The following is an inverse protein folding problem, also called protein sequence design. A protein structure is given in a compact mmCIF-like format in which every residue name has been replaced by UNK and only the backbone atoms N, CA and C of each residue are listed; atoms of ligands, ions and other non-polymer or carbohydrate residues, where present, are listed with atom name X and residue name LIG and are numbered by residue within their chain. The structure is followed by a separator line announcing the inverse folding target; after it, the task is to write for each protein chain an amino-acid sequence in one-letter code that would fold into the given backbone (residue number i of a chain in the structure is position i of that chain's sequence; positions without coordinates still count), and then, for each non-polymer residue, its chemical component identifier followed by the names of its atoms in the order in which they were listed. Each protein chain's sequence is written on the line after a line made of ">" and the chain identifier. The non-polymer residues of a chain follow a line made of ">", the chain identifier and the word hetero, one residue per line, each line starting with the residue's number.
data_IF_745336586841
#
_entry.id   IF_745336586841
#
_cell.length_a   1.000
_cell.length_b   1.000
_cell.length_c   1.000
_cell.angle_alpha   90.00
_cell.angle_beta   90.00
_cell.angle_gamma   90.00
#
_symmetry.space_group_name_H-M   'P 1'
#
loop_
_entity.id
_entity.type
_entity.pdbx_description
1 polymer ?
#
# COMPACT_ATOMS: atom_id res chain seq x y z
N UNK A 1 43.36 48.32 -48.33
CA UNK A 1 44.36 49.11 -48.03
C UNK A 1 43.73 48.73 -46.54
N UNK A 2 45.56 48.51 -45.97
CA UNK A 2 45.79 48.39 -44.69
C UNK A 2 44.96 46.90 -43.83
N UNK A 3 45.69 46.48 -42.74
CA UNK A 3 46.87 45.60 -42.60
C UNK A 3 46.86 45.42 -41.10
N UNK A 4 47.19 44.17 -40.67
CA UNK A 4 47.77 43.41 -39.56
C UNK A 4 47.53 43.31 -37.69
N UNK A 5 47.75 42.35 -37.38
CA UNK A 5 47.98 41.79 -36.30
C UNK A 5 46.83 41.76 -34.81
N UNK A 6 46.30 40.67 -34.28
CA UNK A 6 47.66 39.47 -33.26
C UNK A 6 48.22 40.45 -31.88
N UNK A 7 47.55 39.93 -30.95
CA UNK A 7 48.17 39.21 -29.65
C UNK A 7 47.20 39.78 -28.33
N UNK A 8 46.14 38.56 -27.48
CA UNK A 8 46.93 37.83 -26.38
C UNK A 8 47.29 38.45 -25.19
N UNK A 9 47.17 37.97 -23.94
CA UNK A 9 47.15 37.82 -22.59
C UNK A 9 45.74 39.01 -22.21
N UNK A 10 45.58 38.97 -20.89
CA UNK A 10 46.08 38.51 -19.71
C UNK A 10 44.87 38.35 -18.89
N UNK A 11 45.16 37.66 -17.64
CA UNK A 11 44.00 37.48 -15.98
C UNK A 11 44.36 38.48 -15.53
N UNK A 12 43.36 39.13 -14.97
CA UNK A 12 43.67 39.84 -13.78
C UNK A 12 42.67 39.56 -12.54
N UNK A 13 43.35 39.33 -10.89
CA UNK A 13 42.90 39.11 -10.16
C UNK A 13 42.18 39.72 -9.20
N UNK A 14 41.08 39.56 -8.22
CA UNK A 14 40.61 39.90 -7.15
C UNK A 14 40.06 41.32 -6.60
N UNK A 15 38.72 41.70 -6.13
CA UNK A 15 38.91 42.84 -5.29
C UNK A 15 37.06 42.90 -4.52
N UNK A 16 36.83 43.11 -3.67
CA UNK A 16 36.43 42.76 -2.30
C UNK A 16 34.98 43.10 -2.74
N UNK A 17 33.66 42.86 -2.59
CA UNK A 17 32.80 43.99 -1.56
C UNK A 17 32.01 42.67 -0.43
N UNK A 18 31.92 42.93 0.68
CA UNK A 18 31.60 42.63 1.45
C UNK A 18 30.28 43.32 2.13
N UNK A 19 28.90 42.59 2.34
CA UNK A 19 28.23 43.50 2.44
C UNK A 19 27.30 41.93 3.13
N UNK A 20 26.89 42.13 4.78
CA UNK A 20 26.16 41.21 4.88
C UNK A 20 24.68 40.89 4.83
N UNK A 21 24.13 40.13 4.41
CA UNK A 21 22.53 39.16 4.40
C UNK A 21 22.53 38.61 5.39
N UNK A 22 22.18 38.43 6.57
CA UNK A 22 21.84 37.58 7.49
C UNK A 22 20.40 36.34 6.66
N UNK A 23 21.70 35.13 6.35
CA UNK A 23 20.64 34.64 5.93
C UNK A 23 19.65 33.57 6.94
N UNK A 24 18.63 34.27 7.63
CA UNK A 24 17.61 33.84 8.40
C UNK A 24 17.59 32.04 7.30
N UNK A 25 18.49 31.58 7.38
CA UNK A 25 17.82 29.83 6.57
C UNK A 25 17.10 28.90 7.85
N UNK A 26 15.81 28.82 7.35
CA UNK A 26 15.01 27.78 8.07
C UNK A 26 15.84 26.59 8.23
N UNK A 27 15.51 26.78 10.31
CA UNK A 27 15.62 25.95 11.22
C UNK A 27 14.24 24.80 11.15
N UNK A 28 13.76 24.37 9.92
CA UNK A 28 12.62 23.58 10.02
C UNK A 28 13.21 22.37 11.21
N UNK A 29 12.72 21.95 11.73
CA UNK A 29 12.95 20.67 13.08
C UNK A 29 13.19 19.56 11.78
N UNK A 30 14.14 19.37 12.28
CA UNK A 30 15.22 17.84 12.14
C UNK A 30 13.98 16.70 11.56
N UNK A 31 13.75 16.14 10.45
CA UNK A 31 13.16 15.59 10.32
C UNK A 31 13.24 14.14 10.39
N UNK A 32 12.62 13.61 11.49
CA UNK A 32 13.08 12.21 12.35
C UNK A 32 13.45 11.16 10.80
N UNK A 33 14.83 10.94 10.98
CA UNK A 33 15.29 10.40 10.18
C UNK A 33 14.74 8.87 10.02
N UNK A 34 14.15 8.08 8.84
CA UNK A 34 13.59 6.83 8.49
C UNK A 34 13.12 5.81 9.56
N UNK A 35 12.38 5.78 10.03
CA UNK A 35 12.76 5.06 11.27
C UNK A 35 13.05 3.25 10.61
N UNK A 36 13.45 2.40 11.78
CA UNK A 36 13.63 0.81 11.47
C UNK A 36 12.91 0.20 10.67
N UNK A 37 12.93 -0.29 9.51
CA UNK A 37 12.01 -1.11 9.00
C UNK A 37 11.29 -2.17 9.76
N UNK A 38 10.06 -1.62 9.20
CA UNK A 38 9.05 -2.81 9.92
C UNK A 38 8.89 -3.98 10.03
N UNK A 39 8.22 -5.15 11.14
CA UNK A 39 8.89 -6.40 11.32
C UNK A 39 7.98 -7.15 10.42
N UNK A 40 7.78 -8.71 10.36
CA UNK A 40 7.03 -9.28 9.62
C UNK A 40 5.44 -9.12 10.17
N UNK A 41 5.41 -8.88 11.42
CA UNK A 41 4.51 -8.64 12.40
C UNK A 41 3.21 -7.47 11.64
N UNK A 42 3.97 -6.56 11.74
CA UNK A 42 3.61 -5.49 11.77
C UNK A 42 2.92 -5.38 10.22
N UNK A 43 4.03 -5.76 9.15
CA UNK A 43 3.85 -5.48 7.89
C UNK A 43 2.47 -6.89 7.66
N UNK A 44 2.39 -7.86 8.54
CA UNK A 44 0.98 -8.39 8.06
C UNK A 44 0.03 -8.06 8.73
N UNK A 45 -0.07 -7.24 10.19
CA UNK A 45 -0.85 -6.43 11.01
C UNK A 45 -1.85 -5.44 9.94
N UNK A 46 -0.68 -4.54 9.52
CA UNK A 46 -1.37 -3.66 8.53
C UNK A 46 -1.81 -3.86 7.28
N UNK A 47 -1.30 -5.11 6.77
CA UNK A 47 -2.05 -5.80 5.59
C UNK A 47 -3.53 -6.33 6.08
N UNK A 48 -3.87 -6.84 7.27
CA UNK A 48 -5.18 -7.67 7.35
C UNK A 48 -5.98 -6.25 7.70
N UNK A 49 -5.31 -5.02 8.71
CA UNK A 49 -6.02 -4.04 8.26
C UNK A 49 -6.71 -3.39 7.25
N UNK A 50 -5.88 -3.38 5.91
CA UNK A 50 -5.30 -2.41 4.98
C UNK A 50 -7.21 -3.61 4.69
N UNK A 51 -7.15 -4.58 4.75
CA UNK A 51 -8.38 -4.79 4.25
C UNK A 51 -9.74 -4.72 4.89
N UNK A 52 -9.97 -3.59 5.43
CA UNK A 52 -11.28 -2.71 5.98
C UNK A 52 -11.46 -1.83 4.99
N UNK A 53 -10.69 -1.74 4.38
CA UNK A 53 -10.74 -0.17 3.09
C UNK A 53 -10.90 -0.98 1.99
N UNK A 54 -12.35 -1.11 1.18
CA UNK A 54 -13.38 -1.67 0.62
C UNK A 54 -12.66 -0.82 -1.08
N UNK A 55 -12.24 0.47 -1.14
CA UNK A 55 -11.64 0.40 -2.98
C UNK A 55 -10.47 -0.39 -2.73
N UNK A 56 -9.92 -0.44 -1.62
CA UNK A 56 -8.21 -1.03 -1.69
C UNK A 56 -8.31 -2.74 -2.10
N UNK A 57 -9.26 -3.11 -1.49
CA UNK A 57 -9.92 -4.81 -1.64
C UNK A 57 -10.14 -4.88 -3.34
N UNK A 58 -10.95 -3.98 -3.62
CA UNK A 58 -11.66 -4.03 -4.78
C UNK A 58 -10.33 -3.56 -6.28
N UNK A 59 -9.08 -2.71 -5.65
CA UNK A 59 -7.65 -2.58 -6.21
C UNK A 59 -7.34 -4.13 -6.51
N UNK A 60 -6.85 -4.93 -5.34
CA UNK A 60 -6.40 -6.26 -5.12
C UNK A 60 -7.07 -7.08 -6.34
N UNK A 61 -8.65 -7.32 -6.11
CA UNK A 61 -9.16 -8.14 -6.80
C UNK A 61 -9.14 -7.96 -8.13
N UNK A 62 -9.59 -6.74 -9.13
CA UNK A 62 -9.15 -6.53 -9.90
C UNK A 62 -8.38 -6.34 -11.39
N UNK A 63 -7.06 -5.49 -10.05
CA UNK A 63 -6.34 -5.24 -11.33
C UNK A 63 -5.31 -5.91 -10.88
N UNK A 64 -4.88 -6.89 -9.69
CA UNK A 64 -3.76 -8.00 -9.43
C UNK A 64 -4.15 -9.46 -9.66
N UNK A 65 -5.08 -9.65 -11.16
CA UNK A 65 -5.21 -10.74 -11.25
C UNK A 65 -4.48 -11.80 -11.53
N UNK A 66 -2.94 -11.44 -11.12
CA UNK A 66 -2.24 -12.73 -11.40
C UNK A 66 -1.55 -13.17 -9.77
N UNK A 67 -2.30 -12.40 -8.97
CA UNK A 67 -1.84 -12.89 -7.77
C UNK A 67 -2.88 -13.85 -7.43
N UNK A 68 -4.36 -13.91 -7.90
CA UNK A 68 -5.09 -15.09 -7.53
C UNK A 68 -5.03 -16.26 -8.55
N UNK A 69 -4.06 -16.24 -9.96
CA UNK A 69 -3.78 -17.33 -10.67
C UNK A 69 -3.04 -18.47 -9.63
N UNK A 70 -2.00 -17.91 -8.52
CA UNK A 70 -2.03 -19.05 -8.29
C UNK A 70 -2.44 -19.30 -6.69
N UNK A 71 -2.29 -20.67 -6.27
CA UNK A 71 -2.56 -21.43 -5.12
C UNK A 71 -2.28 -20.41 -3.57
N UNK A 72 -0.69 -19.71 -4.04
CA UNK A 72 0.36 -19.26 -3.24
C UNK A 72 -0.78 -17.79 -2.25
N UNK A 73 -1.59 -17.44 -2.76
CA UNK A 73 -1.71 -15.88 -2.58
C UNK A 73 -2.83 -16.67 -1.42
N UNK A 74 -4.05 -17.52 -1.92
CA UNK A 74 -4.91 -18.31 -1.30
C UNK A 74 -4.67 -18.60 0.27
N UNK A 75 -3.58 -19.53 -0.26
CA UNK A 75 -2.95 -20.54 1.58
C UNK A 75 -2.12 -18.71 2.34
N UNK A 76 -1.74 -17.96 1.57
CA UNK A 76 -1.24 -16.74 2.54
C UNK A 76 -2.63 -16.30 3.36
N UNK A 77 -3.74 -15.77 2.48
CA UNK A 77 -5.04 -15.40 2.89
C UNK A 77 -5.37 -16.60 3.88
N UNK A 78 -5.58 -17.70 3.95
CA UNK A 78 -6.13 -18.51 5.12
C UNK A 78 -5.05 -18.71 6.03
N UNK A 79 -3.48 -18.28 6.01
CA UNK A 79 -2.69 -17.99 7.30
C UNK A 79 -2.89 -17.06 7.55
N UNK A 80 -3.51 -15.63 7.06
CA UNK A 80 -3.77 -14.83 7.77
C UNK A 80 -5.47 -14.62 8.97
N UNK A 81 -5.89 -15.66 8.84
CA UNK A 81 -7.02 -16.08 9.85
C UNK A 81 -6.48 -16.02 11.31
N UNK A 82 -5.67 -16.54 11.43
CA UNK A 82 -4.71 -16.84 12.92
C UNK A 82 -5.00 -15.00 13.79
N UNK A 83 -4.81 -14.04 13.01
CA UNK A 83 -5.23 -12.59 13.33
C UNK A 83 -6.55 -12.36 14.05
N UNK A 84 -7.80 -13.68 13.92
CA UNK A 84 -8.72 -13.41 14.50
C UNK A 84 -8.67 -14.49 15.79
N UNK A 85 -7.75 -15.06 15.89
CA UNK A 85 -7.80 -15.35 17.38
C UNK A 85 -6.88 -14.92 18.65
N UNK A 86 -7.48 -14.91 19.58
CA UNK A 86 -6.46 -14.58 20.61
C UNK A 86 -5.27 -15.28 20.71
N UNK A 87 -3.97 -14.41 20.72
CA UNK A 87 -3.78 -13.03 21.50
C UNK A 87 -3.98 -11.55 20.19
N UNK A 88 -3.61 -12.02 18.78
CA UNK A 88 -3.53 -11.46 18.04
C UNK A 88 -4.54 -10.69 17.79
N UNK A 89 -5.99 -11.06 17.46
CA UNK A 89 -6.95 -10.17 17.54
C UNK A 89 -7.09 -8.87 18.17
N UNK A 90 -6.31 -8.83 19.52
CA UNK A 90 -6.23 -7.72 20.72
C UNK A 90 -5.53 -6.55 20.00
N UNK A 91 -4.66 -6.73 18.60
CA UNK A 91 -4.27 -5.79 18.03
C UNK A 91 -4.76 -5.24 16.86
N UNK A 92 -6.00 -6.11 16.39
CA UNK A 92 -6.48 -5.50 15.30
C UNK A 92 -7.77 -4.34 15.38
N UNK A 93 -7.14 -2.74 14.74
CA UNK A 93 -7.36 -1.76 15.12
C UNK A 93 -9.00 -1.50 14.08
N UNK A 94 -9.13 -2.31 13.43
CA UNK A 94 -9.85 -2.37 12.24
C UNK A 94 -10.54 -3.85 12.10
N UNK A 95 -11.69 -4.14 13.14
CA UNK A 95 -12.19 -5.51 12.92
C UNK A 95 -12.73 -5.52 11.76
N UNK A 96 -13.02 -4.65 10.83
CA UNK A 96 -14.00 -4.60 9.20
C UNK A 96 -12.52 -5.57 8.38
N UNK A 97 -11.68 -5.31 8.82
CA UNK A 97 -10.50 -5.89 8.37
C UNK A 97 -10.28 -7.54 7.97
N UNK A 98 -10.88 -8.05 8.97
CA UNK A 98 -11.59 -9.84 9.61
C UNK A 98 -12.10 -9.56 8.82
N UNK A 99 -13.85 -9.35 9.13
CA UNK A 99 -14.21 -9.70 8.35
C UNK A 99 -14.58 -9.95 6.75
N UNK A 100 -14.02 -9.04 6.15
CA UNK A 100 -13.61 -9.08 4.94
C UNK A 100 -12.68 -9.89 4.31
N UNK A 101 -11.93 -9.99 5.27
CA UNK A 101 -10.49 -11.67 5.28
C UNK A 101 -10.84 -12.79 5.17
N UNK A 102 -12.09 -12.70 5.97
CA UNK A 102 -13.14 -14.27 6.00
C UNK A 102 -14.36 -14.53 5.00
N UNK A 103 -14.77 -12.85 4.49
CA UNK A 103 -15.43 -12.96 3.11
C UNK A 103 -14.72 -13.61 2.01
N UNK A 104 -13.42 -13.25 2.02
CA UNK A 104 -12.90 -13.61 0.72
C UNK A 104 -12.24 -14.99 0.58
N UNK A 105 -11.99 -15.37 1.94
CA UNK A 105 -11.29 -17.06 2.26
C UNK A 105 -12.98 -17.95 1.96
N UNK A 106 -14.04 -17.44 2.41
CA UNK A 106 -15.16 -18.27 2.17
C UNK A 106 -15.58 -18.01 1.02
N UNK A 107 -15.64 -16.87 0.10
CA UNK A 107 -15.36 -17.11 -1.20
C UNK A 107 -14.75 -17.63 -1.94
N UNK A 108 -13.55 -17.90 -2.01
CA UNK A 108 -12.36 -18.51 -2.65
C UNK A 108 -12.55 -19.87 -2.12
N UNK A 109 -12.90 -20.31 -1.29
CA UNK A 109 -13.42 -22.15 -0.66
C UNK A 109 -14.63 -22.28 -1.43
N UNK A 110 -15.60 -21.35 -2.37
CA UNK A 110 -16.99 -21.97 -2.51
C UNK A 110 -16.66 -22.01 -3.67
N UNK A 111 -15.78 -20.82 -4.31
CA UNK A 111 -15.87 -20.92 -6.02
C UNK A 111 -14.70 -21.36 -6.44
N UNK A 112 -13.87 -21.04 -5.82
CA UNK A 112 -12.55 -21.37 -7.05
C UNK A 112 -12.55 -23.04 -6.78
N UNK A 113 -12.91 -23.57 -7.83
CA UNK A 113 -12.50 -24.90 -8.89
C UNK A 113 -11.28 -24.41 -9.42
N UNK A 114 -10.00 -25.46 -9.22
CA UNK A 114 -8.77 -25.77 -10.04
C UNK A 114 -9.27 -26.48 -11.23
N UNK A 115 -8.92 -25.59 -12.48
CA UNK A 115 -8.76 -25.79 -13.32
C UNK A 115 -7.54 -26.55 -13.80
N UNK A 116 -7.88 -27.51 -15.44
CA UNK A 116 -6.91 -28.10 -15.68
C UNK A 116 -4.90 -27.99 -15.51
N UNK A 117 -5.10 -26.09 -15.72
CA UNK A 117 -3.57 -25.85 -15.75
C UNK A 117 -3.43 -25.45 -14.68
N UNK A 118 -4.19 -26.21 -13.12
CA UNK A 118 -3.68 -25.28 -11.68
C UNK A 118 -3.76 -24.14 -11.62
N UNK A 119 -4.65 -23.30 -12.50
CA UNK A 119 -5.50 -21.95 -12.16
C UNK A 119 -6.78 -22.08 -11.07
N UNK A 120 -6.66 -20.72 -10.51
CA UNK A 120 -8.11 -20.91 -9.72
C UNK A 120 -9.04 -20.32 -10.95
N UNK A 121 -10.26 -21.11 -11.09
CA UNK A 121 -11.40 -20.49 -12.08
C UNK A 121 -11.86 -20.14 -11.04
N UNK A 122 -12.65 -19.08 -11.77
CA UNK A 122 -14.89 -18.45 -10.64
C UNK A 122 -13.94 -17.35 -10.39
N UNK A 123 -12.80 -16.80 -10.49
CA UNK A 123 -12.29 -15.69 -9.24
C UNK A 123 -12.55 -14.46 -9.75
N UNK A 124 -12.89 -14.38 -10.89
CA UNK A 124 -13.35 -13.42 -12.08
C UNK A 124 -14.65 -12.68 -11.52
N UNK A 125 -15.38 -13.59 -10.83
CA UNK A 125 -16.79 -13.31 -10.15
C UNK A 125 -16.84 -12.30 -8.64
N UNK A 126 -15.53 -12.63 -8.15
CA UNK A 126 -15.85 -11.97 -6.58
C UNK A 126 -15.51 -10.57 -6.97
N UNK A 127 -14.35 -10.13 -7.57
CA UNK A 127 -14.70 -8.43 -8.12
C UNK A 127 -15.96 -7.63 -8.51
N UNK A 128 -16.40 -8.34 -9.43
CA UNK A 128 -18.07 -8.19 -9.68
C UNK A 128 -19.37 -7.67 -8.68
N UNK A 129 -18.95 -9.59 -8.16
CA UNK A 129 -19.95 -9.35 -6.71
C UNK A 129 -19.53 -7.93 -5.69
N UNK A 130 -18.18 -7.78 -5.62
CA UNK A 130 -17.56 -6.76 -4.28
C UNK A 130 -18.38 -5.57 -5.10
N UNK A 131 -18.17 -5.07 -6.51
CA UNK A 131 -18.42 -3.74 -6.90
C UNK A 131 -19.33 -3.60 -6.85
N UNK A 132 -20.82 -4.73 -7.03
CA UNK A 132 -22.27 -4.71 -7.09
C UNK A 132 -22.88 -4.46 -5.32
N UNK A 133 -22.11 -5.58 -4.42
CA UNK A 133 -22.74 -5.39 -3.20
C UNK A 133 -21.62 -4.65 -2.52
N UNK A 134 -20.41 -3.77 -2.61
CA UNK A 134 -19.70 -3.15 -2.01
C UNK A 134 -20.26 -2.10 -1.09
N UNK A 135 -21.51 -1.35 -1.63
CA UNK A 135 -22.10 -0.74 -0.43
C UNK A 135 -22.82 -1.09 0.16
N UNK A 136 -23.60 -2.60 0.09
CA UNK A 136 -24.77 -2.84 1.08
C UNK A 136 -23.29 -3.53 2.14
N UNK A 137 -22.41 -4.11 1.87
CA UNK A 137 -21.13 -4.63 2.82
C UNK A 137 -20.73 -3.49 3.47
N UNK A 138 -20.58 -2.24 2.91
CA UNK A 138 -20.17 -1.55 3.87
C UNK A 138 -21.08 -0.79 4.83
N UNK A 139 -22.31 -0.57 4.30
CA UNK A 139 -23.31 -0.55 5.36
C UNK A 139 -23.62 -1.72 6.62
N UNK A 140 -23.59 -3.09 6.22
CA UNK A 140 -23.45 -4.22 7.00
C UNK A 140 -22.28 -4.05 8.38
N UNK A 141 -20.66 -3.69 7.53
CA UNK A 141 -19.64 -3.38 8.45
C UNK A 141 -20.04 -1.94 9.46
N UNK A 142 -20.59 -1.26 9.11
CA UNK A 142 -21.24 0.12 9.82
C UNK A 142 -21.99 -0.59 10.36
N UNK A 143 -22.86 -0.98 10.70
CA UNK A 143 -23.97 -1.56 11.14
C UNK A 143 -23.64 -2.60 12.52
N UNK A 144 -22.97 -3.61 11.99
CA UNK A 144 -21.68 -4.47 12.65
C UNK A 144 -21.10 -3.72 14.03
N UNK A 145 -20.68 -2.45 13.73
CA UNK A 145 -19.44 -1.50 14.48
C UNK A 145 -20.78 -1.35 15.58
N UNK A 146 -21.65 -0.94 14.91
CA UNK A 146 -22.84 0.40 16.28
C UNK A 146 -23.38 -0.90 17.03
N UNK A 147 -23.61 -2.00 16.76
CA UNK A 147 -24.24 -3.24 17.40
C UNK A 147 -23.69 -3.63 18.10
N UNK A 148 -21.69 -4.01 18.43
CA UNK A 148 -21.09 -4.43 18.85
C UNK A 148 -20.46 -3.27 19.81
#
# INVERSE_FOLDING_TARGET
>A
MSDAVTGDGVEGVNGANGANGVNVADTAPPQPGPGPLPTRFEVELEFVQSLANVPYVTYLLTTQQHLWKSQQFQHYLKYLEYWCSPPYSQCIVYPNGLFVLKLINGFLETHASVNDDGLLDGVDELPRYLQLHGGELMNEMVQRWESA
#
